data_IF_370142520407
#
_entry.id   IF_370142520407
#
_cell.length_a   1.000
_cell.length_b   1.000
_cell.length_c   1.000
_cell.angle_alpha   90.00
_cell.angle_beta   90.00
_cell.angle_gamma   90.00
#
_symmetry.space_group_name_H-M   'P 1'
#
loop_
_entity.id
_entity.type
_entity.pdbx_description
1 polymer ?
#
# COMPACT_ATOMS: atom_id res chain seq x y z
N UNK A 1 -8.52 13.03 -4.81
CA UNK A 1 -7.37 13.08 -3.92
C UNK A 1 -7.33 11.83 -3.68
N UNK A 2 -6.38 10.80 -3.88
CA UNK A 2 -5.79 9.76 -3.16
C UNK A 2 -5.70 9.65 -2.11
N UNK A 3 -5.82 8.70 -1.12
CA UNK A 3 -5.04 8.43 0.46
C UNK A 3 -3.69 7.55 0.08
N UNK A 4 -2.89 7.74 1.21
CA UNK A 4 -1.83 6.67 1.28
C UNK A 4 -1.83 6.28 2.67
N UNK A 5 -1.38 5.17 3.24
CA UNK A 5 -1.58 4.67 4.14
C UNK A 5 0.44 4.75 4.69
N UNK A 6 1.04 4.37 5.62
CA UNK A 6 1.95 4.43 5.95
C UNK A 6 2.19 4.20 7.35
N UNK A 7 3.90 3.64 7.61
CA UNK A 7 3.65 3.31 9.80
C UNK A 7 4.41 4.25 10.49
N UNK A 8 4.32 4.57 11.30
CA UNK A 8 4.63 5.08 12.44
C UNK A 8 6.05 4.31 12.88
N UNK A 9 7.40 4.99 12.69
CA UNK A 9 8.32 3.86 13.21
C UNK A 9 8.98 4.95 14.38
N UNK A 10 8.65 6.20 14.50
CA UNK A 10 9.31 6.87 15.25
C UNK A 10 8.24 8.25 15.82
N UNK A 11 8.52 8.84 17.19
CA UNK A 11 7.37 9.79 17.59
C UNK A 11 7.07 10.58 16.37
N UNK A 12 8.34 11.00 15.35
CA UNK A 12 8.56 11.96 14.32
C UNK A 12 8.30 11.64 12.66
N UNK A 13 8.34 9.97 12.94
CA UNK A 13 8.79 9.28 11.67
C UNK A 13 8.08 8.73 11.18
N UNK A 14 7.39 9.11 9.71
CA UNK A 14 6.48 7.83 9.35
C UNK A 14 7.26 7.32 7.81
N UNK A 15 7.08 6.23 8.17
CA UNK A 15 7.88 4.98 6.59
C UNK A 15 6.50 4.66 5.76
N UNK A 16 6.53 5.16 4.71
CA UNK A 16 5.38 5.38 3.16
C UNK A 16 6.10 4.94 2.05
N UNK A 17 5.60 4.55 0.96
CA UNK A 17 5.75 4.07 -0.03
C UNK A 17 6.28 5.80 -0.98
N UNK A 18 7.21 5.25 -1.44
CA UNK A 18 7.77 7.15 -2.91
C UNK A 18 6.61 7.56 -3.49
N UNK A 19 5.88 6.21 -4.07
CA UNK A 19 5.40 6.64 -5.20
C UNK A 19 3.94 7.46 -4.95
N UNK A 20 3.96 7.57 -2.95
CA UNK A 20 2.79 8.30 -2.38
C UNK A 20 3.33 9.72 -2.27
N UNK A 21 4.04 9.96 -2.23
CA UNK A 21 4.79 11.23 -2.33
C UNK A 21 5.73 12.53 -3.11
N UNK A 22 5.49 10.99 -4.23
CA UNK A 22 6.67 11.86 -5.34
C UNK A 22 5.78 13.09 -6.09
N UNK A 23 6.23 13.45 -7.18
CA UNK A 23 6.35 15.02 -7.50
C UNK A 23 6.36 16.01 -6.72
N UNK A 24 6.78 15.99 -5.16
CA UNK A 24 7.07 16.75 -4.61
C UNK A 24 5.83 17.47 -3.40
N UNK A 25 4.67 16.71 -3.33
CA UNK A 25 3.81 16.42 -2.85
C UNK A 25 3.99 16.78 -1.07
N UNK A 26 3.29 17.64 -0.29
CA UNK A 26 3.76 17.02 0.69
C UNK A 26 2.05 17.15 1.60
N UNK A 27 2.11 15.77 2.23
CA UNK A 27 0.79 14.74 2.30
C UNK A 27 0.60 15.68 3.98
N UNK A 28 -0.29 15.62 4.40
CA UNK A 28 -1.29 15.41 6.06
C UNK A 28 -1.00 14.12 6.67
N UNK A 29 -0.64 13.48 7.45
CA UNK A 29 -0.69 12.43 8.26
C UNK A 29 -1.84 12.77 8.79
N UNK A 30 -3.11 11.35 9.06
CA UNK A 30 -3.69 10.96 9.56
C UNK A 30 -3.51 10.10 10.90
N UNK A 31 -3.65 10.13 11.80
CA UNK A 31 -3.33 9.28 12.75
C UNK A 31 -4.32 8.96 14.09
N UNK A 32 -4.07 7.67 15.08
CA UNK A 32 -4.62 7.32 16.24
C UNK A 32 -6.18 7.53 15.89
N UNK A 33 -7.05 6.94 15.35
CA UNK A 33 -8.31 6.63 14.80
C UNK A 33 -8.65 5.34 13.88
N UNK A 34 -9.41 4.56 13.96
CA UNK A 34 -10.49 3.91 13.08
C UNK A 34 -10.98 3.99 11.82
N UNK A 35 -11.54 5.54 11.67
CA UNK A 35 -12.26 5.70 11.32
C UNK A 35 -11.80 6.94 10.38
N UNK A 36 -12.04 7.21 9.00
CA UNK A 36 -10.97 8.18 8.09
C UNK A 36 -11.98 10.10 9.43
N UNK A 37 -12.66 10.13 9.41
CA UNK A 37 -13.53 11.11 10.38
C UNK A 37 -12.75 11.24 11.08
N UNK A 38 -12.35 9.79 12.09
CA UNK A 38 -11.90 9.90 13.71
C UNK A 38 -10.11 10.33 13.73
N UNK A 39 -9.52 10.41 12.66
CA UNK A 39 -8.45 11.05 12.74
C UNK A 39 -7.46 12.21 12.56
N UNK A 40 -7.03 12.16 13.83
CA UNK A 40 -6.14 13.26 14.13
C UNK A 40 -5.23 13.63 13.14
N UNK A 41 -5.06 14.87 12.65
CA UNK A 41 -3.79 15.31 11.82
C UNK A 41 -2.68 16.13 11.88
N UNK A 42 -1.39 15.82 11.41
CA UNK A 42 -0.40 16.33 11.65
C UNK A 42 0.49 16.91 10.32
N UNK A 43 1.11 18.11 10.53
CA UNK A 43 1.74 18.72 9.41
C UNK A 43 3.05 17.54 9.07
N UNK A 44 3.30 18.23 8.01
CA UNK A 44 4.50 17.03 7.32
C UNK A 44 5.79 17.99 7.42
N UNK A 45 6.61 18.29 7.84
CA UNK A 45 7.97 19.12 7.88
C UNK A 45 8.94 19.00 6.84
N UNK A 46 9.13 17.64 6.67
CA UNK A 46 10.05 17.07 5.70
C UNK A 46 9.62 15.95 4.87
N UNK A 47 9.64 15.33 3.22
CA UNK A 47 9.83 14.71 2.96
C UNK A 47 11.22 13.96 2.31
N UNK A 48 11.70 12.75 2.75
CA UNK A 48 12.75 11.91 2.30
C UNK A 48 12.21 10.85 1.06
N UNK A 49 12.26 10.99 -0.33
CA UNK A 49 12.35 9.79 -1.09
C UNK A 49 13.70 8.92 -0.94
N UNK A 50 13.19 7.71 -1.15
CA UNK A 50 14.96 7.25 -1.65
C UNK A 50 15.41 7.42 -2.85
N UNK A 51 17.02 7.91 -3.12
CA UNK A 51 17.42 8.59 -3.90
C UNK A 51 17.71 7.48 -5.52
N UNK A 52 17.24 6.02 -5.44
CA UNK A 52 17.17 4.93 -6.22
C UNK A 52 15.76 4.54 -6.76
N UNK A 53 14.54 5.51 -6.38
CA UNK A 53 13.28 5.57 -6.65
C UNK A 53 13.29 5.68 -7.99
N UNK A 54 12.64 4.55 -8.38
CA UNK A 54 12.21 4.63 -10.38
C UNK A 54 11.06 4.07 -10.43
N UNK A 55 10.29 4.85 -11.11
CA UNK A 55 8.41 4.19 -11.64
C UNK A 55 8.62 3.77 -12.85
N UNK A 56 10.29 4.00 -13.69
CA UNK A 56 10.26 2.76 -14.32
C UNK A 56 10.75 1.58 -14.90
N UNK A 57 11.18 1.42 -13.48
CA UNK A 57 12.59 0.45 -12.89
C UNK A 57 11.42 -0.65 -11.90
N UNK A 58 10.25 -1.10 -12.07
CA UNK A 58 9.37 -1.29 -11.45
C UNK A 58 9.45 -1.24 -9.84
N UNK A 59 9.55 0.36 -10.00
CA UNK A 59 9.16 0.61 -8.69
C UNK A 59 10.50 0.51 -7.70
N UNK A 60 11.44 0.67 -8.40
CA UNK A 60 12.41 0.37 -7.45
C UNK A 60 13.27 1.32 -6.10
N UNK A 61 12.87 0.69 -5.14
CA UNK A 61 13.55 2.09 -4.28
C UNK A 61 11.95 2.73 -3.92
N UNK A 62 10.69 2.15 -4.01
CA UNK A 62 9.84 2.99 -3.66
C UNK A 62 9.52 2.63 -2.21
N UNK A 63 10.18 3.56 -1.09
CA UNK A 63 10.22 3.79 0.21
C UNK A 63 10.45 5.34 0.18
N UNK A 64 9.52 5.82 1.48
CA UNK A 64 9.91 7.56 1.66
C UNK A 64 9.70 7.55 2.71
N UNK A 65 10.45 8.60 3.85
CA UNK A 65 10.49 9.06 4.69
C UNK A 65 9.39 10.25 5.10
N UNK A 66 8.54 10.38 6.02
CA UNK A 66 8.06 11.98 6.32
C UNK A 66 8.65 11.87 7.75
N UNK A 67 9.05 13.22 7.77
CA UNK A 67 8.96 13.91 9.63
C UNK A 67 7.82 15.17 9.58
N UNK A 68 7.62 14.20 10.70
CA UNK A 68 6.18 15.57 10.89
C UNK A 68 6.82 16.58 11.56
N UNK A 69 6.11 17.73 11.71
CA UNK A 69 6.45 18.86 12.67
C UNK A 69 6.06 18.84 13.71
N UNK A 70 5.39 17.70 14.44
CA UNK A 70 4.92 17.53 16.15
C UNK A 70 5.28 16.19 15.88
N UNK A 71 5.44 15.49 17.34
CA UNK A 71 5.43 14.79 17.89
C UNK A 71 3.97 13.75 17.96
N UNK A 72 3.87 12.61 17.72
CA UNK A 72 2.97 12.19 18.10
C UNK A 72 3.36 10.87 18.94
N UNK A 73 2.14 10.28 20.09
CA UNK A 73 2.67 9.46 20.96
C UNK A 73 2.88 8.21 20.82
N UNK A 74 4.14 8.03 21.54
CA UNK A 74 4.77 6.66 21.14
C UNK A 74 4.02 5.28 21.42
N UNK A 75 2.96 5.25 21.93
CA UNK A 75 1.99 4.36 22.08
C UNK A 75 1.44 3.88 20.59
N UNK A 76 1.79 4.32 19.63
CA UNK A 76 1.08 4.05 18.15
C UNK A 76 2.51 3.79 17.57
N UNK A 77 3.65 3.83 17.97
CA UNK A 77 5.05 3.14 17.19
C UNK A 77 4.78 1.75 16.54
N UNK A 78 5.00 1.12 15.52
CA UNK A 78 5.67 0.12 15.05
C UNK A 78 6.79 -0.06 14.90
N UNK A 79 7.08 -1.47 15.08
CA UNK A 79 8.46 -1.83 15.26
C UNK A 79 8.62 -2.28 14.20
N UNK A 80 10.29 -1.65 13.59
CA UNK A 80 10.63 -2.23 12.52
C UNK A 80 10.74 -3.62 12.84
N UNK A 81 11.00 -4.48 11.05
CA UNK A 81 11.34 -6.00 11.26
C UNK A 81 12.86 -6.05 11.45
N UNK A 82 13.45 -7.05 12.07
CA UNK A 82 14.58 -7.08 11.54
C UNK A 82 15.33 -8.33 11.16
N UNK A 83 16.21 -8.46 10.91
CA UNK A 83 16.82 -10.13 9.68
C UNK A 83 16.41 -11.25 10.70
N UNK A 84 16.16 -11.23 11.87
CA UNK A 84 15.99 -12.62 12.89
C UNK A 84 13.92 -12.55 12.27
N UNK A 85 13.99 -11.44 12.55
CA UNK A 85 12.13 -11.75 12.15
C UNK A 85 11.90 -12.39 10.32
N UNK A 86 12.65 -11.69 9.62
CA UNK A 86 12.21 -11.33 8.48
C UNK A 86 12.42 -13.32 8.16
N UNK A 87 14.03 -13.59 8.21
CA UNK A 87 13.98 -15.18 8.68
C UNK A 87 13.11 -16.23 9.38
N UNK A 88 11.90 -15.49 10.26
CA UNK A 88 11.08 -16.68 10.57
C UNK A 88 9.90 -15.99 9.81
N UNK A 89 9.50 -14.98 8.92
CA UNK A 89 8.33 -14.67 8.97
C UNK A 89 7.90 -15.72 7.75
N UNK A 90 8.26 -16.51 7.26
CA UNK A 90 7.80 -17.45 6.06
C UNK A 90 6.70 -18.45 6.54
N UNK A 91 6.77 -18.76 7.83
CA UNK A 91 5.70 -19.86 8.79
C UNK A 91 4.56 -18.80 9.26
N UNK A 92 4.35 -17.61 9.22
CA UNK A 92 3.38 -16.84 10.66
C UNK A 92 2.79 -15.62 9.24
N UNK A 93 1.12 -16.22 9.75
CA UNK A 93 0.42 -15.40 8.87
C UNK A 93 0.99 -13.37 9.33
N UNK A 94 0.62 -12.92 8.46
CA UNK A 94 1.06 -11.80 8.77
C UNK A 94 -0.57 -10.83 8.52
N UNK A 95 -0.13 -9.67 8.92
CA UNK A 95 -1.62 -8.41 8.59
C UNK A 95 -0.89 -7.36 8.24
N UNK A 96 -2.28 -6.81 7.29
CA UNK A 96 -2.51 -5.81 6.17
C UNK A 96 -3.69 -5.08 6.81
N UNK A 97 -3.09 -3.75 7.50
CA UNK A 97 -4.32 -2.81 7.98
C UNK A 97 -4.36 -2.00 6.68
N UNK A 98 -5.99 -1.35 6.31
CA UNK A 98 -6.12 0.11 5.30
C UNK A 98 -7.48 0.42 5.29
N UNK A 99 -7.42 1.53 4.47
CA UNK A 99 -8.57 2.13 3.70
C UNK A 99 -8.87 1.66 2.13
N UNK A 100 -8.24 0.91 2.05
CA UNK A 100 -8.32 0.00 0.39
C UNK A 100 -9.44 -0.21 0.07
N UNK A 101 -9.81 0.78 -1.19
CA UNK A 101 -10.96 0.71 -1.42
C UNK A 101 -11.52 -1.25 -1.91
N UNK A 102 -12.80 -1.96 -1.40
CA UNK A 102 -12.95 -3.03 -2.19
C UNK A 102 -13.70 -3.37 -2.88
N UNK A 103 -13.70 -4.42 -3.66
CA UNK A 103 -14.50 -4.41 -4.80
C UNK A 103 -14.98 -5.77 -4.92
N UNK A 104 -16.78 -6.03 -5.32
CA UNK A 104 -17.27 -7.60 -5.52
C UNK A 104 -16.45 -8.39 -6.63
N UNK A 105 -15.65 -9.55 -5.97
CA UNK A 105 -14.99 -10.48 -6.62
C UNK A 105 -15.77 -10.90 -7.88
N UNK A 106 -17.56 -10.57 -7.62
CA UNK A 106 -18.33 -11.22 -8.91
C UNK A 106 -18.27 -10.50 -9.93
N UNK A 107 -17.98 -9.58 -10.00
CA UNK A 107 -18.08 -8.70 -10.90
C UNK A 107 -17.79 -9.21 -12.41
N UNK A 108 -18.21 -9.18 -13.31
CA UNK A 108 -17.52 -9.77 -14.85
C UNK A 108 -16.67 -10.04 -15.06
N UNK A 109 -15.83 -10.96 -15.58
CA UNK A 109 -14.23 -11.12 -15.55
C UNK A 109 -14.04 -10.09 -16.70
N UNK A 110 -14.81 -9.57 -17.96
CA UNK A 110 -14.82 -8.82 -18.68
C UNK A 110 -14.90 -7.20 -18.07
N UNK A 111 -15.54 -6.77 -17.02
CA UNK A 111 -15.60 -5.85 -16.68
C UNK A 111 -14.25 -5.70 -15.08
N UNK A 112 -13.69 -7.32 -15.20
CA UNK A 112 -12.65 -6.90 -13.71
C UNK A 112 -11.20 -6.60 -14.88
N UNK A 113 -11.31 -7.34 -16.23
CA UNK A 113 -10.17 -7.35 -17.50
C UNK A 113 -10.03 -5.60 -17.33
N UNK A 114 -11.55 -4.55 -17.48
CA UNK A 114 -11.52 -3.63 -17.99
C UNK A 114 -11.24 -2.87 -16.88
N UNK A 115 -11.53 -3.06 -15.99
CA UNK A 115 -10.75 -2.03 -14.58
C UNK A 115 -9.55 -2.66 -14.19
N UNK A 116 -8.80 -3.55 -14.52
CA UNK A 116 -7.46 -3.92 -14.65
C UNK A 116 -6.59 -3.04 -15.58
N UNK A 117 -7.41 -2.75 -16.70
CA UNK A 117 -6.45 -1.88 -17.98
C UNK A 117 -6.85 -0.43 -17.83
N UNK A 118 -8.04 0.03 -17.17
CA UNK A 118 -8.19 1.09 -16.98
C UNK A 118 -7.54 1.98 -15.70
N UNK A 119 -7.22 1.19 -14.54
CA UNK A 119 -6.64 1.61 -13.56
C UNK A 119 -4.86 1.53 -13.86
N UNK A 120 -4.76 0.61 -15.17
CA UNK A 120 -3.09 0.73 -15.41
C UNK A 120 -2.94 2.20 -15.72
N UNK A 121 -3.70 2.58 -17.21
CA UNK A 121 -3.46 4.00 -18.00
C UNK A 121 -4.06 4.95 -17.37
N UNK A 122 -4.74 5.16 -15.99
CA UNK A 122 -5.34 6.04 -15.15
C UNK A 122 -5.88 5.77 -13.88
N UNK A 123 -4.95 5.46 -13.16
CA UNK A 123 -5.22 4.20 -11.64
C UNK A 123 -6.06 5.73 -11.20
N UNK A 124 -5.50 6.89 -11.17
CA UNK A 124 -6.76 7.95 -10.33
C UNK A 124 -8.26 8.10 -10.62
N UNK A 125 -7.93 8.26 -12.43
CA UNK A 125 -9.44 8.75 -12.66
C UNK A 125 -10.50 7.54 -12.82
N UNK A 126 -9.52 5.88 -13.41
CA UNK A 126 -10.47 5.12 -13.03
C UNK A 126 -11.14 4.50 -11.27
N UNK A 127 -10.13 5.04 -10.45
CA UNK A 127 -10.82 4.42 -9.32
C UNK A 127 -12.03 5.41 -9.03
N UNK A 128 -12.02 6.58 -9.32
CA UNK A 128 -12.88 7.17 -8.65
C UNK A 128 -14.88 7.72 -9.81
N UNK A 129 -13.99 6.71 -10.89
CA UNK A 129 -15.21 6.58 -11.78
C UNK A 129 -16.06 5.08 -10.91
N UNK A 130 -14.98 4.03 -10.78
CA UNK A 130 -15.34 3.14 -10.03
C UNK A 130 -15.79 3.14 -9.14
N UNK A 131 -15.61 3.93 -7.61
CA UNK A 131 -16.50 4.64 -6.55
C UNK A 131 -17.67 5.37 -6.84
N UNK A 132 -17.53 6.18 -7.61
CA UNK A 132 -18.88 6.73 -8.28
C UNK A 132 -20.11 5.90 -8.70
N UNK A 133 -19.62 5.00 -9.75
CA UNK A 133 -20.83 4.11 -9.77
C UNK A 133 -20.88 2.68 -9.42
N UNK A 134 -20.00 2.58 -8.41
CA UNK A 134 -20.57 1.84 -7.11
C UNK A 134 -20.09 0.24 -7.45
N UNK A 135 -18.68 0.13 -7.83
CA UNK A 135 -18.73 -1.34 -8.34
C UNK A 135 -17.02 -1.01 -7.10
N UNK A 136 -16.99 -0.06 -6.95
CA UNK A 136 -15.83 -0.38 -5.34
C UNK A 136 -16.27 0.42 -4.48
N UNK A 137 -15.86 0.14 -3.13
CA UNK A 137 -16.47 0.18 -1.87
C UNK A 137 -15.01 1.19 -0.86
N UNK A 138 -14.83 2.47 -0.30
CA UNK A 138 -14.00 2.75 0.72
C UNK A 138 -14.54 2.32 1.87
N UNK A 139 -13.57 1.57 2.92
CA UNK A 139 -14.56 1.15 3.52
C UNK A 139 -14.69 2.26 4.89
N UNK A 140 -15.39 2.71 5.47
CA UNK A 140 -15.39 3.88 6.61
C UNK A 140 -14.38 3.87 7.61
N UNK A 141 -14.60 2.23 8.23
CA UNK A 141 -13.63 1.57 9.29
C UNK A 141 -12.26 0.93 8.52
N UNK A 142 -11.18 1.38 9.46
CA UNK A 142 -10.09 0.62 9.02
C UNK A 142 -10.39 -0.74 9.09
N UNK A 143 -9.57 -1.65 8.27
CA UNK A 143 -9.82 -2.89 7.70
C UNK A 143 -8.67 -3.97 7.64
N UNK A 144 -8.36 -4.63 8.60
CA UNK A 144 -7.89 -6.03 8.66
C UNK A 144 -7.30 -7.35 7.59
N UNK A 145 -6.73 -7.72 7.13
CA UNK A 145 -6.23 -8.98 6.26
C UNK A 145 -5.05 -9.53 6.86
N UNK A 146 -5.51 -10.89 7.15
CA UNK A 146 -4.48 -11.89 7.28
C UNK A 146 -3.97 -12.44 5.92
N UNK A 147 -2.56 -12.07 5.46
CA UNK A 147 -2.03 -12.64 4.37
C UNK A 147 -0.66 -13.72 4.80
N UNK A 148 -0.43 -14.54 3.70
CA UNK A 148 0.44 -15.22 4.06
C UNK A 148 1.60 -14.64 3.05
N UNK A 149 3.07 -14.98 3.63
CA UNK A 149 4.42 -14.90 2.33
C UNK A 149 3.91 -15.36 1.47
N UNK A 150 4.51 -15.32 0.08
CA UNK A 150 4.46 -15.65 -1.22
C UNK A 150 6.38 -16.30 -1.08
N UNK A 151 6.39 -17.42 -2.05
CA UNK A 151 7.43 -17.77 -2.13
C UNK A 151 8.41 -16.79 -3.23
N UNK A 152 9.32 -16.13 -3.28
CA UNK A 152 9.97 -15.04 -4.31
C UNK A 152 10.50 -15.45 -5.69
N UNK A 153 10.34 -16.92 -5.54
CA UNK A 153 10.77 -17.16 -7.32
C UNK A 153 9.21 -17.79 -7.83
N UNK A 154 8.68 -18.14 -7.00
CA UNK A 154 7.14 -17.83 -7.32
C UNK A 154 6.71 -16.98 -7.77
N UNK A 155 7.10 -15.70 -6.90
CA UNK A 155 6.04 -14.32 -7.67
C UNK A 155 6.75 -14.12 -8.38
N UNK A 156 8.16 -14.13 -8.73
CA UNK A 156 9.01 -13.74 -10.04
C UNK A 156 8.04 -14.47 -11.18
N UNK A 157 7.99 -15.51 -11.55
CA UNK A 157 7.89 -16.17 -12.39
C UNK A 157 6.59 -15.59 -12.70
N UNK A 158 5.56 -15.80 -12.10
CA UNK A 158 4.22 -15.24 -12.16
C UNK A 158 3.73 -13.96 -12.47
N UNK A 159 4.50 -13.25 -12.26
CA UNK A 159 4.42 -11.91 -12.28
C UNK A 159 5.63 -11.36 -14.16
N UNK A 160 6.63 -12.11 -14.15
CA UNK A 160 7.01 -12.08 -15.04
C UNK A 160 6.32 -12.90 -16.18
N UNK A 161 5.36 -13.77 -16.41
CA UNK A 161 4.58 -14.42 -17.17
C UNK A 161 3.76 -13.63 -17.46
N UNK A 162 3.05 -12.47 -17.14
CA UNK A 162 2.17 -11.00 -17.47
C UNK A 162 2.60 -10.17 -18.78
N UNK A 163 4.08 -10.32 -18.63
CA UNK A 163 4.51 -9.75 -19.93
C UNK A 163 6.06 -8.74 -18.99
N UNK A 164 6.26 -7.70 -20.33
CA UNK A 164 7.20 -6.61 -20.09
C UNK A 164 6.74 -5.42 -19.19
N UNK A 165 7.32 -5.33 -18.40
CA UNK A 165 6.86 -4.27 -16.75
C UNK A 165 6.16 -4.85 -15.71
N UNK A 166 5.72 -6.31 -15.65
CA UNK A 166 5.85 -7.04 -14.47
C UNK A 166 6.94 -7.65 -13.85
N UNK A 167 7.61 -6.87 -13.60
CA UNK A 167 9.33 -7.50 -12.53
C UNK A 167 9.19 -7.68 -11.32
N UNK A 168 9.29 -8.50 -10.47
CA UNK A 168 9.81 -8.28 -9.35
C UNK A 168 11.11 -8.03 -8.52
N UNK A 169 11.68 -7.24 -8.31
CA UNK A 169 13.07 -6.94 -7.87
C UNK A 169 13.66 -7.98 -6.99
N UNK A 170 14.86 -8.11 -6.47
CA UNK A 170 14.93 -8.42 -5.02
C UNK A 170 15.23 -7.87 -3.81
N UNK A 171 14.46 -6.71 -4.00
CA UNK A 171 13.81 -5.28 -2.72
C UNK A 171 12.92 -5.37 -2.33
N UNK A 172 11.91 -6.35 -3.13
CA UNK A 172 10.26 -6.68 -3.21
C UNK A 172 10.17 -8.07 -2.39
N UNK A 173 9.15 -7.71 -1.37
CA UNK A 173 8.22 -9.40 -1.39
C UNK A 173 6.78 -9.48 -1.40
N UNK A 174 6.54 -10.93 -1.86
CA UNK A 174 5.22 -10.82 -2.10
C UNK A 174 4.67 -11.39 -1.11
N UNK A 175 3.10 -11.49 -0.92
CA UNK A 175 1.83 -11.29 0.29
C UNK A 175 0.97 -11.90 -0.16
N UNK A 176 -0.23 -12.63 0.11
CA UNK A 176 -1.34 -12.88 -0.22
C UNK A 176 -1.83 -13.97 0.65
N UNK A 177 -3.82 -14.09 0.35
CA UNK A 177 -4.09 -15.33 0.93
C UNK A 177 -4.95 -15.92 -0.41
N UNK A 178 -4.06 -16.27 -1.33
CA UNK A 178 -4.56 -17.19 -2.75
C UNK A 178 -6.06 -17.75 -2.20
N UNK A 179 -7.15 -17.54 -3.14
CA UNK A 179 -8.10 -18.35 -3.19
C UNK A 179 -9.12 -17.69 -1.99
N UNK A 180 -8.98 -17.06 -1.08
CA UNK A 180 -9.86 -16.20 -0.27
C UNK A 180 -10.45 -15.03 -0.55
N UNK A 181 -10.07 -14.39 -1.26
CA UNK A 181 -10.12 -13.20 -1.82
C UNK A 181 -9.87 -12.25 -0.79
N UNK A 182 -9.40 -12.26 0.05
CA UNK A 182 -8.10 -11.41 0.99
C UNK A 182 -6.69 -10.85 0.52
N UNK A 183 -6.79 -9.67 0.32
CA UNK A 183 -5.64 -8.80 -0.48
C UNK A 183 -5.38 -7.48 0.20
N UNK A 184 -4.19 -6.99 0.10
CA UNK A 184 -3.96 -5.42 -0.31
C UNK A 184 -5.31 -4.80 -1.66
N UNK A 185 -5.49 -3.85 -1.20
CA UNK A 185 -6.49 -3.03 -1.70
C UNK A 185 -6.08 -1.64 -2.80
N UNK A 186 -6.43 -0.94 -3.31
CA UNK A 186 -6.30 0.34 -3.66
C UNK A 186 -6.69 1.38 -3.18
N UNK A 187 -5.35 2.20 -2.44
CA UNK A 187 -5.22 3.00 -1.31
C UNK A 187 -4.70 2.58 -0.02
N UNK A 188 -4.47 0.99 0.45
CA UNK A 188 -3.65 0.87 1.07
C UNK A 188 -2.24 0.83 0.71
N UNK A 189 -1.66 1.27 -0.13
CA UNK A 189 -0.33 2.13 -0.46
C UNK A 189 0.12 3.15 0.48
#
# INVERSE_FOLDING_TARGET
AGFCGGSLIDERWVLTAAHCVEGGYIPMVGYGGNTLAGLKRVAVDSVTVHPDYSPEAAEYGDVALLKLAEPVPAKLLVKLSDPSVDAALANYPMTVTGWGATFDENLDPTINALFNLAVRNNPGLALRSAVKDGNMQVPENLREASIDLIDHEFCKKRYGSLGEGWKISNTEICAGAPGTGKDSCYGDS
#
